data_IF_447696083393
#
_entry.id   IF_447696083393
#
_cell.length_a   1.000
_cell.length_b   1.000
_cell.length_c   1.000
_cell.angle_alpha   90.00
_cell.angle_beta   90.00
_cell.angle_gamma   90.00
#
_symmetry.space_group_name_H-M   'P 1'
#
loop_
_entity.id
_entity.type
_entity.pdbx_description
1 polymer ?
#
# COMPACT_ATOMS: atom_id res chain seq x y z
N UNK A 1 11.14 11.21 -6.38
CA UNK A 1 10.80 9.54 -6.38
C UNK A 1 10.31 9.18 -7.34
N UNK A 2 10.80 8.39 -7.67
CA UNK A 2 10.27 7.37 -8.93
C UNK A 2 8.67 7.51 -8.56
N UNK A 3 8.24 7.64 -9.52
CA UNK A 3 6.32 7.06 -9.24
C UNK A 3 6.47 5.66 -9.64
N UNK A 4 5.24 4.83 -8.69
CA UNK A 4 4.93 3.64 -8.95
C UNK A 4 4.37 3.32 -10.33
N UNK A 5 4.16 2.31 -10.82
CA UNK A 5 3.56 2.07 -12.09
C UNK A 5 2.43 1.10 -11.49
N UNK A 6 1.12 1.50 -12.26
CA UNK A 6 -0.25 -0.19 -12.12
C UNK A 6 0.37 -1.05 -12.92
N UNK A 7 0.57 -2.24 -12.10
CA UNK A 7 0.57 -3.38 -13.01
C UNK A 7 -1.20 -4.72 -13.20
N UNK A 8 -1.13 -5.05 -13.97
CA UNK A 8 -2.31 -5.97 -14.48
C UNK A 8 -1.71 -7.35 -13.95
N UNK A 9 -2.59 -8.02 -13.48
CA UNK A 9 -2.98 -9.66 -13.24
C UNK A 9 -1.58 -9.45 -11.66
N UNK A 10 -1.78 -11.18 -11.33
CA UNK A 10 -1.22 -11.11 -10.32
C UNK A 10 0.42 -10.90 -9.94
N UNK A 11 0.50 -10.57 -8.69
CA UNK A 11 2.67 -10.01 -8.33
C UNK A 11 2.45 -11.07 -7.06
N UNK A 12 3.89 -11.30 -7.17
CA UNK A 12 4.29 -11.94 -5.87
C UNK A 12 4.76 -11.43 -4.75
N UNK A 13 4.62 -11.59 -3.57
CA UNK A 13 4.64 -11.23 -2.51
C UNK A 13 5.65 -11.67 -1.97
N UNK A 14 6.53 -10.53 -1.49
CA UNK A 14 7.71 -11.51 -0.84
C UNK A 14 7.40 -10.72 0.84
N UNK A 15 8.40 -11.14 2.24
CA UNK A 15 8.65 -10.87 3.02
C UNK A 15 9.02 -9.50 3.13
N UNK A 16 9.87 -8.96 2.37
CA UNK A 16 10.13 -7.43 2.11
C UNK A 16 9.26 -6.41 0.78
N UNK A 17 8.22 -6.79 0.13
CA UNK A 17 7.55 -6.53 -0.35
C UNK A 17 6.95 -6.99 -1.95
N UNK A 18 6.58 -6.20 -2.86
CA UNK A 18 6.01 -7.04 -4.05
C UNK A 18 7.56 -7.46 -4.78
N UNK A 19 7.39 -8.39 -5.76
CA UNK A 19 8.38 -8.81 -6.33
C UNK A 19 8.41 -7.55 -8.09
N UNK A 20 10.27 -6.98 -7.80
CA UNK A 20 10.60 -6.09 -8.10
C UNK A 20 10.25 -5.03 -7.62
N UNK A 21 9.96 -4.49 -6.60
CA UNK A 21 9.83 -3.02 -5.62
C UNK A 21 11.32 -3.41 -5.20
N UNK A 22 11.68 -2.08 -5.00
CA UNK A 22 12.52 -1.83 -4.25
C UNK A 22 12.37 -0.41 -3.03
N UNK A 23 12.85 -0.99 -1.78
CA UNK A 23 12.90 -0.25 -0.60
C UNK A 23 14.06 0.69 -0.36
N UNK A 24 14.28 1.70 -0.67
CA UNK A 24 15.21 2.79 -1.54
C UNK A 24 15.60 3.01 -0.07
N UNK A 25 15.17 2.64 1.26
CA UNK A 25 15.79 3.08 2.80
C UNK A 25 15.21 2.36 3.65
N UNK A 26 15.66 0.78 3.92
CA UNK A 26 14.68 -0.02 5.11
C UNK A 26 14.60 0.37 6.23
N UNK A 27 15.46 0.98 6.46
CA UNK A 27 16.16 1.52 8.03
C UNK A 27 14.86 2.34 9.02
N UNK A 28 14.04 3.34 8.24
CA UNK A 28 13.52 4.67 7.79
C UNK A 28 11.82 3.84 7.40
N UNK A 29 12.30 3.72 6.01
CA UNK A 29 10.91 3.95 4.48
C UNK A 29 10.47 2.22 4.44
N UNK A 30 11.19 1.07 5.09
CA UNK A 30 10.93 0.00 4.44
C UNK A 30 11.22 -1.27 5.46
N UNK A 31 11.90 -2.32 5.38
CA UNK A 31 11.77 -3.36 5.58
C UNK A 31 10.43 -4.49 6.36
N UNK A 32 10.50 -5.31 7.13
CA UNK A 32 9.67 -6.00 7.11
C UNK A 32 8.10 -5.72 7.71
N UNK A 33 7.92 -5.05 8.57
CA UNK A 33 6.94 -4.12 9.11
C UNK A 33 6.50 -3.09 8.13
N UNK A 34 7.09 -2.69 6.87
CA UNK A 34 7.67 -2.05 6.08
C UNK A 34 6.86 -2.36 4.55
N UNK A 35 6.55 -3.79 4.06
CA UNK A 35 6.69 -3.84 3.10
C UNK A 35 5.85 -4.07 2.04
N UNK A 36 4.79 -3.15 2.43
CA UNK A 36 3.67 -3.07 1.44
C UNK A 36 2.92 -1.71 2.09
N UNK A 37 2.85 -0.84 1.36
CA UNK A 37 2.15 0.28 1.25
C UNK A 37 0.73 0.36 0.75
N UNK A 38 -0.42 0.55 1.56
CA UNK A 38 -1.50 0.72 1.05
C UNK A 38 -2.54 2.54 1.27
N UNK A 39 -3.05 2.77 0.32
CA UNK A 39 -3.20 4.10 0.01
C UNK A 39 -4.99 4.20 -0.51
N UNK A 40 -6.34 4.97 0.15
CA UNK A 40 -7.18 4.84 -0.57
C UNK A 40 -7.69 5.26 -1.43
N UNK A 41 -9.16 4.65 -2.58
CA UNK A 41 -9.43 5.13 -3.47
C UNK A 41 -9.84 6.61 -3.28
N UNK A 42 -10.90 6.51 -2.43
CA UNK A 42 -11.96 7.40 -1.45
C UNK A 42 -10.78 9.15 -0.93
N UNK A 43 -9.44 8.86 -0.44
CA UNK A 43 -8.93 9.69 0.08
C UNK A 43 -8.07 10.32 -1.47
N UNK A 44 -7.63 9.84 -2.40
CA UNK A 44 -6.85 10.10 -3.36
C UNK A 44 -7.98 10.89 -4.39
N UNK A 45 -9.29 10.41 -4.23
CA UNK A 45 -10.29 10.66 -5.27
C UNK A 45 -10.43 12.46 -4.46
N UNK A 46 -10.72 12.34 -2.70
CA UNK A 46 -10.78 13.79 -2.38
C UNK A 46 -9.76 15.12 -2.77
N UNK A 47 -8.65 14.40 -2.90
CA UNK A 47 -7.58 14.72 -3.24
C UNK A 47 -7.52 15.25 -4.70
N UNK A 48 -7.72 14.52 -5.48
CA UNK A 48 -7.79 15.10 -7.16
C UNK A 48 -8.71 16.70 -7.36
N UNK A 49 -10.08 16.14 -6.59
CA UNK A 49 -11.31 17.49 -6.25
C UNK A 49 -10.31 18.92 -5.68
N UNK A 50 -9.30 18.78 -4.97
CA UNK A 50 -9.25 19.69 -3.92
C UNK A 50 -7.65 20.40 -5.12
N UNK A 51 -6.71 19.32 -5.86
CA UNK A 51 -6.04 19.95 -6.48
C UNK A 51 -6.46 19.92 -8.06
N UNK A 52 -7.45 19.80 -8.24
CA UNK A 52 -8.18 20.01 -9.72
C UNK A 52 -7.37 19.01 -10.32
N UNK A 53 -7.06 18.05 -10.30
CA UNK A 53 -6.14 17.01 -11.27
C UNK A 53 -5.86 15.70 -11.14
N UNK A 54 -6.10 14.42 -11.90
CA UNK A 54 -5.70 13.53 -11.66
C UNK A 54 -4.88 13.42 -11.14
N UNK A 55 -5.00 12.46 -9.86
CA UNK A 55 -3.88 11.58 -8.98
C UNK A 55 -3.96 10.03 -9.22
N UNK A 56 -3.35 9.41 -10.66
CA UNK A 56 -3.20 8.29 -10.85
C UNK A 56 -2.52 7.25 -9.92
N UNK A 57 -2.96 5.98 -9.52
CA UNK A 57 -2.51 4.99 -8.79
C UNK A 57 -0.65 5.03 -8.54
N UNK A 58 0.13 5.37 -7.81
CA UNK A 58 1.41 4.85 -7.53
C UNK A 58 1.86 6.33 -7.42
N UNK A 59 1.10 7.64 -7.33
CA UNK A 59 1.09 8.65 -6.85
C UNK A 59 1.74 9.06 -5.85
N UNK A 60 1.43 8.19 -4.99
CA UNK A 60 1.79 8.28 -3.24
C UNK A 60 3.17 7.75 -3.28
N UNK A 61 3.36 6.71 -4.12
CA UNK A 61 4.42 5.97 -3.64
C UNK A 61 3.74 3.97 -3.36
N UNK A 62 2.13 4.11 -3.07
CA UNK A 62 1.71 3.32 -2.75
C UNK A 62 1.83 2.06 -3.75
N UNK A 63 2.10 0.71 -2.79
CA UNK A 63 1.77 -0.35 -3.67
C UNK A 63 0.15 -1.08 -3.75
N UNK A 64 -0.39 -0.54 -3.08
CA UNK A 64 -1.74 -1.16 -3.04
C UNK A 64 -2.48 -0.07 -3.25
N UNK A 65 -3.69 0.26 -4.41
CA UNK A 65 -4.56 1.27 -4.05
C UNK A 65 -6.29 0.44 -4.06
N UNK A 66 -6.83 1.18 -2.61
CA UNK A 66 -7.76 -0.09 -1.91
C UNK A 66 -9.02 1.05 -1.95
N UNK A 67 -10.06 -0.01 -2.40
CA UNK A 67 -11.28 0.95 -2.75
C UNK A 67 -12.47 -0.34 -1.65
N UNK A 68 -13.59 0.04 -1.19
CA UNK A 68 -14.51 -0.40 -0.32
C UNK A 68 -13.97 -1.06 0.92
N UNK A 69 -12.89 -0.24 1.23
CA UNK A 69 -12.18 -0.22 3.08
C UNK A 69 -11.71 1.19 3.10
N UNK A 70 -12.00 1.22 4.43
CA UNK A 70 -11.46 2.15 4.92
C UNK A 70 -9.91 2.39 5.52
N UNK A 71 -9.03 2.33 4.76
CA UNK A 71 -7.79 2.48 4.96
C UNK A 71 -7.07 3.69 6.17
N UNK A 72 -7.83 4.73 5.78
CA UNK A 72 -7.08 5.77 6.72
C UNK A 72 -7.70 5.37 7.96
N UNK A 73 -9.10 4.94 8.41
CA UNK A 73 -9.34 4.84 9.74
C UNK A 73 -9.06 3.06 10.20
N UNK A 74 -8.04 2.67 9.35
CA UNK A 74 -7.77 1.60 9.84
C UNK A 74 -6.91 1.20 10.98
N UNK A 75 -7.87 0.41 12.44
CA UNK A 75 -7.18 0.01 13.33
C UNK A 75 -6.12 -0.39 13.19
N UNK A 76 -5.16 0.26 14.20
CA UNK A 76 -3.38 -0.68 14.45
C UNK A 76 -3.76 -2.09 14.89
N UNK A 77 -3.09 -3.19 13.99
CA UNK A 77 -3.14 -4.70 14.50
C UNK A 77 -4.65 -5.01 13.98
N UNK A 78 -4.98 -4.67 13.10
CA UNK A 78 -6.19 -5.16 12.20
C UNK A 78 -5.45 -5.91 11.17
N UNK A 79 -6.38 -7.00 10.63
CA UNK A 79 -5.76 -8.23 9.65
C UNK A 79 -6.69 -7.88 8.37
N UNK A 80 -5.94 -7.31 7.03
CA UNK A 80 -6.99 -7.84 5.57
C UNK A 80 -6.60 -8.73 5.37
N UNK A 81 -7.37 -9.51 4.50
CA UNK A 81 -7.21 -10.85 3.38
C UNK A 81 -7.47 -10.23 2.07
N UNK A 82 -6.26 -10.44 1.24
CA UNK A 82 -6.15 -10.06 -0.11
C UNK A 82 -6.18 -11.00 -0.83
N UNK A 83 -7.35 -11.41 -1.43
CA UNK A 83 -8.12 -13.01 -1.68
C UNK A 83 -7.12 -14.12 -0.67
N UNK A 84 -7.05 -15.38 -1.54
CA UNK A 84 -6.67 -16.67 -0.50
C UNK A 84 -5.54 -16.71 -0.19
N UNK A 85 -4.09 -15.58 -0.71
CA UNK A 85 -2.93 -15.72 -0.86
C UNK A 85 -2.26 -14.83 -0.11
N UNK A 86 -2.88 -13.51 0.62
CA UNK A 86 -2.12 -12.82 1.31
C UNK A 86 -2.73 -12.04 2.88
N UNK A 87 -2.35 -12.15 3.36
CA UNK A 87 -2.81 -12.01 4.80
C UNK A 87 -2.31 -10.48 5.13
N UNK A 88 -2.45 -9.27 5.84
CA UNK A 88 -1.79 -8.04 6.35
C UNK A 88 -2.41 -7.36 7.53
N UNK A 89 -1.20 -7.25 8.55
CA UNK A 89 -1.64 -6.44 9.48
C UNK A 89 -1.33 -4.96 9.44
N UNK A 90 -1.94 -4.02 9.84
CA UNK A 90 -1.81 -2.53 9.96
C UNK A 90 -0.80 -2.22 11.12
N UNK A 91 -0.18 -1.12 10.79
CA UNK A 91 0.96 -0.59 11.52
C UNK A 91 0.74 0.89 11.91
N UNK A 92 0.97 1.53 12.80
CA UNK A 92 0.85 2.75 13.06
C UNK A 92 2.28 3.71 12.58
N UNK A 93 1.76 4.45 11.08
CA UNK A 93 2.79 5.37 10.86
C UNK A 93 1.96 6.04 9.05
N UNK A 94 2.59 7.20 8.94
CA UNK A 94 1.63 8.39 8.08
C UNK A 94 1.59 7.10 7.03
N UNK A 95 0.08 6.98 6.70
CA UNK A 95 -0.25 5.62 5.52
C UNK A 95 0.01 4.36 5.50
N UNK A 96 -1.21 3.78 6.06
CA UNK A 96 -0.61 2.48 6.80
C UNK A 96 -0.20 1.50 5.64
N UNK A 97 1.40 1.13 6.43
CA UNK A 97 1.99 0.14 6.09
C UNK A 97 1.54 -1.07 6.39
N UNK A 98 1.08 -2.25 5.62
CA UNK A 98 0.40 -3.59 5.68
C UNK A 98 1.75 -4.71 5.41
N UNK A 99 1.82 -5.61 6.38
CA UNK A 99 2.83 -6.13 7.52
C UNK A 99 2.11 -7.97 6.72
N UNK A 100 3.19 -8.40 6.24
CA UNK A 100 3.50 -9.74 6.21
C UNK A 100 2.16 -10.63 5.15
N UNK A 101 2.40 -10.37 3.83
CA UNK A 101 1.61 -11.66 3.23
C UNK A 101 2.17 -13.02 3.29
N UNK A 102 1.51 -14.32 3.92
CA UNK A 102 1.35 -15.78 3.97
C UNK A 102 0.63 -16.11 2.92
N UNK A 103 1.76 -16.16 1.69
CA UNK A 103 1.55 -17.46 1.31
C UNK A 103 1.41 -18.91 1.58
#
# INVERSE_FOLDING_TARGET
>A
MPRQRPVEGAVIVRDLGLYADVQADRAHHGGLDKALYAYSAQDARWWEERLGRPLPAGRFGENLRMEGLDVSGAVIGERWRIDAAVEVLSRPEHGVPVERALA
#
